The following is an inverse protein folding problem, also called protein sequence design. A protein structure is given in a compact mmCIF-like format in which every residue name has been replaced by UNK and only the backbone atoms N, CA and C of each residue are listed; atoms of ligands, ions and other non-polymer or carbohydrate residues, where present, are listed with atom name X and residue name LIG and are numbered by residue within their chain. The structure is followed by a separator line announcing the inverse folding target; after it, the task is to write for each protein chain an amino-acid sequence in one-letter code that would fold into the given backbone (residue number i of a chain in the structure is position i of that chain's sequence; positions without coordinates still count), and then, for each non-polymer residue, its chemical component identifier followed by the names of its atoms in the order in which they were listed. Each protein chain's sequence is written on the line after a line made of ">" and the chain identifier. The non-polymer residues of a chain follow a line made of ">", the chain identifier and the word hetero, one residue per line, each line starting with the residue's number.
data_IF_585698369579
#
_entry.id   IF_585698369579
#
_cell.length_a   1.000
_cell.length_b   1.000
_cell.length_c   1.000
_cell.angle_alpha   90.00
_cell.angle_beta   90.00
_cell.angle_gamma   90.00
#
_symmetry.space_group_name_H-M   'P 1'
#
loop_
_entity.id
_entity.type
_entity.pdbx_description
1 polymer ?
#
# COMPACT_ATOMS: atom_id res chain seq x y z
N UNK A 1 10.34 -44.68 -12.08
CA UNK A 1 10.78 -44.26 -10.62
C UNK A 1 10.81 -42.19 -11.49
N UNK A 2 10.58 -41.63 -11.58
CA UNK A 2 11.52 -40.02 -12.06
C UNK A 2 9.94 -38.90 -10.90
N UNK A 3 10.36 -38.85 -10.18
CA UNK A 3 9.30 -37.87 -9.64
C UNK A 3 9.34 -35.91 -10.09
N UNK A 4 8.31 -35.72 -10.73
CA UNK A 4 7.87 -34.58 -11.83
C UNK A 4 8.45 -32.89 -10.29
N UNK A 5 8.93 -31.84 -11.09
CA UNK A 5 9.64 -31.15 -10.56
C UNK A 5 8.21 -30.23 -10.86
N UNK A 6 7.33 -30.30 -9.72
CA UNK A 6 5.88 -29.70 -9.60
C UNK A 6 6.42 -28.00 -9.02
N UNK A 7 6.70 -27.18 -10.12
CA UNK A 7 6.00 -25.88 -9.84
C UNK A 7 5.29 -25.51 -8.92
N UNK A 8 5.32 -24.83 -7.34
CA UNK A 8 4.44 -25.09 -6.37
C UNK A 8 3.68 -23.91 -6.57
N UNK A 9 2.60 -23.92 -6.54
CA UNK A 9 1.52 -23.00 -6.86
C UNK A 9 1.71 -22.14 -6.11
N UNK A 10 1.67 -20.83 -6.24
CA UNK A 10 1.57 -19.28 -5.93
C UNK A 10 0.25 -19.15 -5.90
N UNK A 11 -0.44 -19.94 -5.96
CA UNK A 11 -2.03 -19.82 -6.03
C UNK A 11 -3.04 -18.57 -4.48
N UNK A 12 -2.96 -17.55 -4.75
CA UNK A 12 -4.32 -16.64 -4.17
C UNK A 12 -4.01 -15.70 -3.29
N UNK A 13 -3.24 -15.21 -2.40
CA UNK A 13 -3.09 -14.19 -1.53
C UNK A 13 -2.03 -12.97 -1.85
N UNK A 14 -2.47 -11.85 -1.53
CA UNK A 14 -1.59 -10.35 -1.82
C UNK A 14 -0.78 -10.08 -0.74
N UNK A 15 0.42 -9.10 -1.21
CA UNK A 15 1.10 -8.41 -0.01
C UNK A 15 0.61 -7.13 0.48
N UNK A 16 1.26 -6.39 1.19
CA UNK A 16 0.70 -5.42 1.49
C UNK A 16 1.55 -4.42 1.59
N UNK A 17 1.93 -3.04 1.51
CA UNK A 17 2.68 -1.75 1.49
C UNK A 17 1.70 -1.01 2.86
N UNK A 18 3.28 -0.87 3.95
CA UNK A 18 2.75 0.03 4.80
C UNK A 18 3.07 1.38 5.30
N UNK A 19 2.47 2.24 5.72
CA UNK A 19 3.02 3.73 5.71
C UNK A 19 3.71 4.05 7.30
N UNK A 20 3.99 4.65 7.58
CA UNK A 20 4.37 5.43 8.99
C UNK A 20 3.33 6.33 9.28
N UNK A 21 2.62 6.67 10.62
CA UNK A 21 1.83 7.17 11.10
C UNK A 21 3.14 8.74 11.67
N UNK A 22 2.71 9.95 11.15
CA UNK A 22 3.04 11.10 11.77
C UNK A 22 3.06 10.66 12.77
N UNK A 23 4.44 10.76 13.17
CA UNK A 23 4.53 10.64 14.97
C UNK A 23 4.23 12.12 15.68
N UNK A 24 3.36 12.49 16.61
CA UNK A 24 3.08 13.79 17.15
C UNK A 24 4.47 14.26 17.47
N UNK A 25 5.10 14.99 17.00
CA UNK A 25 6.33 15.62 17.28
C UNK A 25 6.17 16.52 19.00
N UNK A 26 6.24 15.68 20.17
CA UNK A 26 6.54 16.37 21.53
C UNK A 26 7.12 17.59 20.93
N UNK A 27 6.76 18.99 20.38
CA UNK A 27 7.15 19.89 20.93
C UNK A 27 6.48 20.24 21.86
N UNK A 28 7.04 20.13 23.08
CA UNK A 28 7.11 20.43 24.26
C UNK A 28 7.00 21.84 24.28
N UNK A 29 6.78 23.38 24.65
CA UNK A 29 6.83 24.10 24.59
C UNK A 29 8.66 24.78 24.89
N UNK A 30 8.93 25.15 24.16
CA UNK A 30 10.70 26.12 24.21
C UNK A 30 10.52 27.35 22.98
N UNK A 31 10.34 28.25 23.26
CA UNK A 31 10.21 29.80 22.65
C UNK A 31 11.09 29.61 21.61
N UNK A 32 11.59 30.31 20.27
CA UNK A 32 12.36 30.39 19.63
C UNK A 32 13.73 29.97 19.41
N UNK A 33 14.01 29.17 18.12
CA UNK A 33 14.95 29.16 17.32
C UNK A 33 14.75 28.72 15.87
N UNK A 34 14.62 29.44 14.80
CA UNK A 34 14.01 28.64 13.40
C UNK A 34 15.32 28.74 13.36
N UNK A 35 15.53 26.81 13.64
CA UNK A 35 15.84 25.63 12.94
C UNK A 35 15.17 25.15 11.69
N UNK A 36 15.52 25.86 10.07
CA UNK A 36 15.37 24.93 9.09
C UNK A 36 15.88 23.64 9.35
N UNK A 37 15.31 22.51 10.17
CA UNK A 37 15.84 21.24 10.18
C UNK A 37 15.37 20.76 8.88
N UNK A 38 15.79 20.26 7.36
CA UNK A 38 15.43 19.64 6.87
C UNK A 38 15.56 18.33 7.41
N UNK A 39 14.30 17.62 8.21
CA UNK A 39 14.24 16.98 8.95
C UNK A 39 14.47 15.92 8.12
N UNK A 40 15.47 15.19 7.67
CA UNK A 40 15.55 13.79 7.84
C UNK A 40 14.89 12.82 8.35
N UNK A 41 13.68 12.29 7.63
CA UNK A 41 12.76 11.63 8.59
C UNK A 41 13.42 10.09 9.04
N UNK A 42 13.88 9.78 10.01
CA UNK A 42 14.50 8.54 10.24
C UNK A 42 13.66 7.64 10.41
N UNK A 43 13.66 6.73 9.11
CA UNK A 43 12.63 5.60 8.94
C UNK A 43 13.16 4.44 10.48
N UNK A 44 12.43 3.68 10.42
CA UNK A 44 12.71 2.42 11.23
C UNK A 44 13.48 1.50 10.52
N UNK A 45 14.43 0.84 11.31
CA UNK A 45 15.10 -0.38 10.32
C UNK A 45 14.07 -1.55 9.39
N UNK A 46 14.76 -1.48 8.27
CA UNK A 46 13.57 -1.93 7.28
C UNK A 46 12.89 -1.34 6.56
N UNK A 47 12.59 -0.08 6.85
CA UNK A 47 11.45 0.95 6.42
C UNK A 47 12.39 1.76 5.29
N UNK A 48 11.38 2.18 4.17
CA UNK A 48 12.13 2.60 2.94
C UNK A 48 11.58 4.01 3.11
N UNK A 49 12.81 5.21 3.21
CA UNK A 49 12.31 6.92 3.49
C UNK A 49 12.06 7.26 2.06
N UNK A 50 11.01 7.82 1.74
CA UNK A 50 10.43 8.54 0.59
C UNK A 50 10.54 9.97 1.00
N UNK A 51 10.65 11.51 0.58
CA UNK A 51 10.30 12.39 1.33
C UNK A 51 10.13 12.55 3.02
N UNK A 52 9.35 12.49 3.79
CA UNK A 52 8.67 12.77 5.14
C UNK A 52 7.79 11.94 5.51
N UNK A 53 8.01 10.35 5.08
CA UNK A 53 7.45 9.61 5.47
C UNK A 53 8.17 8.04 5.30
N UNK A 54 7.79 6.93 5.65
CA UNK A 54 8.01 5.89 5.53
C UNK A 54 7.54 4.66 5.44
N UNK A 55 8.27 3.90 4.39
CA UNK A 55 7.19 2.55 4.17
C UNK A 55 7.56 1.57 3.85
N UNK A 56 7.05 0.55 4.25
CA UNK A 56 7.21 -1.09 4.18
C UNK A 56 6.52 -1.84 3.39
N UNK A 57 7.77 -3.16 2.14
CA UNK A 57 7.00 -3.44 1.88
C UNK A 57 6.77 -4.96 2.63
N UNK A 58 5.66 -5.81 3.08
CA UNK A 58 5.61 -6.84 3.90
C UNK A 58 5.09 -7.98 2.99
N UNK A 59 6.36 -8.77 3.04
CA UNK A 59 5.91 -10.22 2.38
C UNK A 59 5.29 -11.40 3.31
N UNK A 60 3.96 -11.05 3.61
CA UNK A 60 3.11 -11.81 4.05
C UNK A 60 1.46 -11.76 3.42
N UNK A 61 1.09 -12.83 3.13
CA UNK A 61 0.27 -12.49 2.01
C UNK A 61 -1.66 -12.66 2.56
N UNK A 62 -2.10 -11.51 2.46
CA UNK A 62 -3.32 -11.35 3.58
C UNK A 62 -4.19 -11.14 2.54
N UNK A 63 -5.65 -10.89 3.29
CA UNK A 63 -6.67 -10.06 2.64
C UNK A 63 -6.26 -8.32 2.76
N UNK A 64 -6.84 -7.55 2.34
CA UNK A 64 -7.11 -6.35 2.37
C UNK A 64 -7.23 -5.92 3.96
N UNK A 65 -8.05 -6.61 4.79
CA UNK A 65 -8.72 -6.11 6.23
C UNK A 65 -7.59 -6.77 6.99
N UNK A 66 -7.25 -7.90 6.78
CA UNK A 66 -5.96 -8.74 7.45
C UNK A 66 -4.41 -7.56 7.09
N UNK A 67 -4.19 -7.38 6.24
CA UNK A 67 -3.13 -5.97 5.62
C UNK A 67 -3.31 -4.76 6.38
N UNK A 68 -4.42 -4.26 6.37
CA UNK A 68 -4.73 -2.81 7.16
C UNK A 68 -4.53 -3.03 8.77
N UNK A 69 -5.18 -4.23 9.17
CA UNK A 69 -4.63 -4.69 10.79
C UNK A 69 -3.72 -5.35 11.23
N UNK A 70 -2.69 -5.74 10.04
CA UNK A 70 -1.22 -6.12 9.92
C UNK A 70 -0.29 -4.65 10.20
N UNK A 71 -0.49 -3.77 9.30
CA UNK A 71 0.23 -2.51 9.25
C UNK A 71 -0.41 -1.64 10.56
N UNK A 72 -1.77 -1.82 10.86
CA UNK A 72 -1.98 -0.89 12.29
C UNK A 72 -1.09 -2.02 13.68
N UNK A 73 -1.00 -2.94 13.43
CA UNK A 73 -0.10 -3.65 14.83
C UNK A 73 1.54 -3.00 14.43
N UNK A 74 1.70 -2.59 13.64
CA UNK A 74 3.58 -2.25 13.85
C UNK A 74 2.88 -0.66 13.76
N UNK A 75 2.07 0.38 13.99
CA UNK A 75 2.16 1.28 14.42
C UNK A 75 1.68 2.27 12.96
N UNK A 76 1.24 1.40 11.87
CA UNK A 76 1.32 2.27 10.43
C UNK A 76 -0.16 1.72 10.06
N UNK A 77 -0.37 2.57 8.86
CA UNK A 77 -1.86 1.91 7.82
C UNK A 77 -1.41 1.71 6.89
N UNK A 78 -2.08 0.92 5.72
CA UNK A 78 -2.07 0.75 4.52
C UNK A 78 -1.18 1.93 3.42
N UNK A 79 -0.42 1.72 2.73
CA UNK A 79 0.26 3.08 2.56
C UNK A 79 -0.85 4.00 1.54
N UNK A 80 -0.92 4.94 1.25
CA UNK A 80 -1.66 6.23 0.53
C UNK A 80 -0.60 6.50 -0.16
N UNK A 81 -1.08 7.15 -1.38
CA UNK A 81 -0.28 7.68 -2.62
C UNK A 81 -0.86 9.02 -2.89
N UNK A 82 0.07 10.28 -2.53
CA UNK A 82 -0.49 11.68 -2.36
C UNK A 82 -0.13 12.26 -3.46
N UNK A 83 1.11 11.91 -4.65
CA UNK A 83 1.88 12.59 -5.65
C UNK A 83 2.35 11.70 -6.47
N UNK A 84 2.51 12.09 -7.93
CA UNK A 84 2.98 11.43 -8.83
C UNK A 84 4.42 10.55 -8.35
N UNK A 85 5.32 11.16 -7.49
CA UNK A 85 6.96 11.07 -7.23
C UNK A 85 6.76 9.58 -5.97
N UNK A 86 5.51 9.74 -5.00
CA UNK A 86 5.11 8.64 -4.44
C UNK A 86 4.94 7.40 -5.29
N UNK A 87 3.91 8.10 -5.90
CA UNK A 87 3.60 6.42 -6.82
C UNK A 87 4.89 6.27 -7.59
N UNK A 88 5.35 6.52 -8.08
CA UNK A 88 6.54 5.76 -8.94
C UNK A 88 7.74 5.01 -7.76
N UNK A 89 7.61 5.90 -6.87
CA UNK A 89 7.99 5.14 -5.68
C UNK A 89 8.06 3.78 -4.94
N UNK A 90 6.40 3.83 -4.73
CA UNK A 90 5.51 2.86 -4.32
C UNK A 90 5.54 1.92 -5.11
N UNK A 91 5.41 1.88 -6.82
CA UNK A 91 5.69 1.20 -8.09
C UNK A 91 6.92 0.20 -8.04
N UNK A 92 7.78 0.76 -7.61
CA UNK A 92 9.24 0.60 -7.38
C UNK A 92 9.23 -0.08 -6.78
N UNK A 93 9.17 0.26 -5.50
CA UNK A 93 9.10 -1.17 -3.76
C UNK A 93 7.96 -2.22 -4.16
N UNK A 94 7.28 -2.67 -5.12
CA UNK A 94 6.42 -3.46 -5.54
C UNK A 94 7.21 -4.56 -6.51
N UNK A 95 7.59 -3.87 -7.28
CA UNK A 95 8.57 -4.06 -8.29
C UNK A 95 9.89 -4.47 -7.82
N UNK A 96 10.24 -4.63 -6.69
CA UNK A 96 11.43 -4.96 -6.38
C UNK A 96 11.07 -5.75 -4.91
N UNK A 97 9.53 -5.99 -4.94
CA UNK A 97 9.22 -7.27 -3.59
C UNK A 97 8.84 -8.45 -4.98
N UNK A 98 8.09 -9.60 -3.95
CA UNK A 98 7.98 -10.68 -4.40
C UNK A 98 6.71 -10.94 -5.24
N UNK A 99 5.36 -10.26 -5.19
CA UNK A 99 3.99 -9.92 -5.52
C UNK A 99 3.41 -9.17 -5.54
N UNK A 100 2.19 -8.85 -5.82
CA UNK A 100 1.19 -7.88 -6.18
C UNK A 100 1.38 -7.50 -4.27
N UNK A 101 0.84 -5.85 -4.25
CA UNK A 101 0.58 -5.34 -2.94
C UNK A 101 -0.40 -4.47 -2.64
N UNK A 102 -1.25 -4.74 -1.73
CA UNK A 102 -1.88 -4.08 -1.74
C UNK A 102 -1.49 -2.64 -1.36
N UNK A 103 -2.71 -1.74 -0.92
CA UNK A 103 -2.90 -0.21 -0.54
C UNK A 103 -3.76 0.34 -0.23
N UNK A 104 -3.85 1.25 0.89
CA UNK A 104 -4.72 1.96 1.57
C UNK A 104 -6.17 2.44 1.00
N UNK A 105 -6.46 2.21 -0.44
CA UNK A 105 -7.09 2.79 -1.41
C UNK A 105 -8.49 1.70 -1.20
N UNK A 106 -9.47 2.35 -0.98
CA UNK A 106 -10.78 1.20 -1.20
C UNK A 106 -12.03 2.03 -1.71
N UNK A 107 -12.97 1.71 -2.21
CA UNK A 107 -14.20 2.29 -3.14
C UNK A 107 -15.58 2.16 -1.65
N UNK A 108 -16.11 3.42 -1.62
CA UNK A 108 -16.97 3.18 -0.68
C UNK A 108 -18.03 4.24 -0.99
N UNK A 109 -19.51 4.33 -0.88
CA UNK A 109 -20.05 5.38 -1.49
C UNK A 109 -20.26 5.76 -2.39
N UNK A 110 -19.81 5.51 -3.88
CA UNK A 110 -19.58 5.77 -5.31
C UNK A 110 -18.17 6.66 -4.93
N UNK A 111 -17.37 6.55 -3.92
CA UNK A 111 -15.73 7.24 -4.12
C UNK A 111 -14.99 6.63 -3.97
N UNK A 112 -13.61 6.39 -4.49
CA UNK A 112 -12.75 5.91 -3.41
C UNK A 112 -12.46 6.76 -2.60
N UNK A 113 -11.46 6.36 -1.46
CA UNK A 113 -10.91 7.00 -0.25
C UNK A 113 -9.86 6.48 0.47
N UNK A 114 -8.94 6.74 1.11
CA UNK A 114 -7.63 6.26 1.86
C UNK A 114 -8.29 5.90 3.07
N UNK A 115 -7.63 5.06 3.50
CA UNK A 115 -7.61 4.22 5.32
C UNK A 115 -7.29 5.17 5.94
N UNK A 116 -6.13 6.24 6.07
CA UNK A 116 -5.66 7.01 7.02
C UNK A 116 -6.89 8.29 7.05
N UNK A 117 -7.84 8.38 5.51
CA UNK A 117 -8.65 9.92 6.37
C UNK A 117 -8.09 10.75 5.54
N UNK A 118 -7.09 11.41 4.84
CA UNK A 118 -6.61 11.61 3.65
C UNK A 118 -7.22 11.51 2.52
N UNK A 119 -7.38 13.21 2.01
CA UNK A 119 -7.95 13.47 0.60
C UNK A 119 -7.56 12.80 -0.48
N UNK A 120 -8.03 12.02 -1.28
CA UNK A 120 -7.84 11.77 -2.94
C UNK A 120 -7.56 13.17 -3.86
N UNK A 121 -6.61 13.92 -3.57
CA UNK A 121 -6.02 14.66 -4.29
C UNK A 121 -4.99 14.45 -5.34
N UNK A 122 -4.63 13.16 -5.51
CA UNK A 122 -4.12 12.44 -6.37
C UNK A 122 -4.73 11.25 -7.04
N UNK A 123 -5.35 11.10 -8.16
CA UNK A 123 -6.17 9.63 -8.58
C UNK A 123 -6.48 9.65 -9.85
N UNK A 124 -4.81 10.25 -10.36
CA UNK A 124 -4.53 10.16 -11.94
C UNK A 124 -4.52 8.45 -12.91
N UNK A 125 -4.25 7.58 -11.64
CA UNK A 125 -3.93 6.13 -11.51
C UNK A 125 -4.96 5.42 -11.20
N UNK A 126 -6.33 6.15 -11.06
CA UNK A 126 -7.32 5.13 -10.85
C UNK A 126 -8.47 5.44 -11.76
N UNK A 127 -7.87 4.44 -12.81
CA UNK A 127 -8.90 4.47 -13.44
C UNK A 127 -10.29 3.58 -13.36
N UNK A 128 -11.34 4.29 -13.94
CA UNK A 128 -12.79 3.98 -13.37
C UNK A 128 -13.39 2.69 -13.18
N UNK A 129 -13.13 1.21 -13.15
CA UNK A 129 -13.69 0.23 -12.96
C UNK A 129 -14.73 0.35 -12.66
N UNK A 130 -15.64 -0.59 -13.19
CA UNK A 130 -17.26 -0.85 -12.77
C UNK A 130 -16.99 -1.63 -12.13
N UNK A 131 -16.68 -2.16 -10.77
CA UNK A 131 -16.79 -3.42 -10.46
C UNK A 131 -17.92 -3.07 -9.15
N UNK A 132 -18.73 -3.97 -9.69
CA UNK A 132 -20.17 -4.02 -8.46
C UNK A 132 -19.99 -4.31 -7.14
N UNK A 133 -18.93 -4.12 -6.55
CA UNK A 133 -18.75 -4.72 -5.05
C UNK A 133 -17.95 -4.14 -4.38
N UNK A 134 -17.93 -2.63 -4.26
CA UNK A 134 -17.17 -1.85 -3.59
C UNK A 134 -14.96 -2.27 -3.42
N UNK A 135 -14.15 -2.18 -4.27
CA UNK A 135 -13.37 -2.73 -4.58
C UNK A 135 -12.27 -2.04 -3.47
N UNK A 136 -11.02 -2.82 -3.23
CA UNK A 136 -9.71 -2.36 -2.83
C UNK A 136 -8.73 -2.12 -3.54
N UNK A 137 -7.75 -1.59 -4.11
CA UNK A 137 -6.86 -1.21 -4.68
C UNK A 137 -5.61 -1.88 -4.08
N UNK A 138 -5.22 -2.64 -4.99
CA UNK A 138 -3.38 -3.17 -5.08
C UNK A 138 -2.86 -2.57 -6.40
N UNK A 139 -1.19 -2.68 -6.28
CA UNK A 139 -0.73 -2.42 -6.91
C UNK A 139 0.06 -3.76 -7.45
N UNK A 140 0.38 -3.70 -8.75
CA UNK A 140 1.06 -4.97 -9.99
C UNK A 140 2.34 -4.36 -9.53
N UNK A 141 3.22 -6.00 -9.56
CA UNK A 141 4.78 -5.96 -9.82
C UNK A 141 5.11 -5.77 -10.84
N UNK A 142 4.11 -6.94 -11.90
CA UNK A 142 4.68 -6.78 -12.95
C UNK A 142 4.39 -5.32 -14.29
N UNK A 143 2.98 -4.59 -13.54
CA UNK A 143 3.18 -3.56 -13.89
C UNK A 143 2.74 -2.16 -13.31
N UNK A 144 3.22 -1.14 -13.91
CA UNK A 144 2.79 0.01 -12.80
C UNK A 144 1.61 0.59 -12.88
N UNK A 145 0.68 -0.33 -12.45
CA UNK A 145 -0.85 -0.15 -12.87
C UNK A 145 -1.31 -0.67 -11.26
N UNK A 146 -2.50 0.36 -11.16
CA UNK A 146 -3.24 0.04 -10.01
C UNK A 146 -4.33 -0.22 -9.83
N UNK A 147 -5.12 -1.58 -9.81
CA UNK A 147 -5.98 -2.53 -10.00
C UNK A 147 -6.82 -2.43 -9.16
N UNK A 148 -8.31 -2.50 -8.95
CA UNK A 148 -9.27 -3.07 -8.27
C UNK A 148 -9.38 -4.78 -7.46
N UNK A 149 -10.02 -4.78 -6.65
CA UNK A 149 -10.29 -6.36 -6.41
C UNK A 149 -11.24 -6.25 -5.08
N UNK A 150 -11.81 -7.38 -4.65
CA UNK A 150 -12.70 -7.78 -3.00
C UNK A 150 -11.59 -7.86 -2.42
N UNK A 151 -12.42 -7.02 -1.28
CA UNK A 151 -11.31 -6.29 0.32
C UNK A 151 -11.36 -7.66 1.02
N UNK A 152 -11.82 -8.82 0.74
CA UNK A 152 -11.89 -9.88 1.57
C UNK A 152 -11.20 -10.70 0.81
N UNK A 153 -10.50 -10.91 0.38
CA UNK A 153 -10.29 -11.91 -0.68
C UNK A 153 -8.86 -12.52 -0.26
N UNK A 154 -9.17 -14.05 0.48
CA UNK A 154 -8.30 -15.13 1.13
C UNK A 154 -7.87 -15.71 -0.26
N UNK A 155 -7.30 -17.22 0.03
CA UNK A 155 -7.35 -17.84 -1.13
C UNK A 155 -7.88 -18.63 -2.43
N UNK A 156 -8.66 -17.41 -2.89
CA UNK A 156 -9.04 -18.57 -4.11
C UNK A 156 -10.52 -17.25 -3.99
N UNK A 157 -9.78 -16.48 -5.48
CA UNK A 157 -10.73 -15.82 -6.45
C UNK A 157 -9.77 -14.86 -7.40
N UNK A 158 -10.05 -16.22 -8.76
CA UNK A 158 -9.25 -15.49 -9.76
C UNK A 158 -10.29 -14.73 -10.56
N UNK A 159 -10.26 -12.97 -9.47
CA UNK A 159 -11.09 -12.66 -10.45
C UNK A 159 -10.26 -10.87 -10.87
N UNK A 160 -9.38 -10.88 -11.68
CA UNK A 160 -8.46 -10.03 -12.27
C UNK A 160 -10.01 -9.07 -13.16
N UNK A 161 -10.45 -7.81 -11.64
CA UNK A 161 -11.23 -6.83 -12.36
C UNK A 161 -10.69 -5.42 -12.53
N UNK A 162 -10.60 -5.37 -14.04
CA UNK A 162 -9.92 -4.02 -14.50
C UNK A 162 -8.25 -3.27 -13.81
N UNK A 163 -7.56 -3.49 -14.29
CA UNK A 163 -5.87 -2.91 -13.91
C UNK A 163 -6.61 -2.23 -15.57
N UNK A 164 -6.44 -0.92 -15.58
CA UNK A 164 -5.45 -0.04 -17.04
C UNK A 164 -3.89 -0.38 -16.72
#
# INVERSE_FOLDING_TARGET
>A
EQADLQSGNQEGTRLSACVSLPLPFIVSLSLSLSLSLASSVLCPVGWFNHGSRCFLYVDNPLGWNDAADHCKKMGADLASIHNPTENNFMQLLVQLGNNDAWIGAYYLQTKWRWIDGEGLYYSDWIGMSSASSNPCAYLRKNSKSVCGSVCQSGPAQQHQYDCL
#
